data_IF_697978161110
#
_entry.id   IF_697978161110
#
_cell.length_a   1.000
_cell.length_b   1.000
_cell.length_c   1.000
_cell.angle_alpha   90.00
_cell.angle_beta   90.00
_cell.angle_gamma   90.00
#
_symmetry.space_group_name_H-M   'P 1'
#
loop_
_entity.id
_entity.type
_entity.pdbx_description
1 polymer ?
#
# COMPACT_ATOMS: atom_id res chain seq x y z
N UNK A 1 -63.37 -6.41 -14.42
CA UNK A 1 -63.58 -6.94 -15.69
C UNK A 1 -62.08 -7.38 -15.69
N UNK A 2 -61.86 -9.28 -16.37
CA UNK A 2 -60.62 -9.94 -16.33
C UNK A 2 -61.04 -9.97 -17.82
N UNK A 3 -59.59 -10.68 -18.36
CA UNK A 3 -58.87 -11.64 -18.20
C UNK A 3 -57.44 -11.31 -18.39
N UNK A 4 -57.00 -12.45 -17.65
CA UNK A 4 -55.90 -13.98 -18.19
C UNK A 4 -54.83 -13.59 -19.07
N UNK A 5 -53.75 -14.00 -19.26
CA UNK A 5 -53.14 -15.59 -18.95
C UNK A 5 -51.78 -15.88 -18.75
N UNK A 6 -51.25 -16.06 -18.13
CA UNK A 6 -50.24 -17.67 -17.88
C UNK A 6 -48.84 -16.99 -17.55
N UNK A 7 -48.42 -17.57 -16.33
CA UNK A 7 -46.89 -18.07 -15.79
C UNK A 7 -46.52 -18.59 -16.72
N UNK A 8 -44.94 -18.34 -16.90
CA UNK A 8 -43.76 -19.23 -17.03
C UNK A 8 -42.54 -18.88 -16.11
N UNK A 9 -41.82 -19.91 -16.08
CA UNK A 9 -40.84 -19.98 -14.74
C UNK A 9 -39.22 -19.80 -15.00
N UNK A 10 -39.06 -19.41 -14.13
CA UNK A 10 -37.40 -19.33 -13.54
C UNK A 10 -36.12 -19.11 -14.56
N UNK A 11 -35.07 -18.88 -13.87
CA UNK A 11 -34.99 -18.40 -12.66
C UNK A 11 -33.92 -17.15 -12.33
N UNK A 12 -33.28 -17.20 -10.87
CA UNK A 12 -32.51 -15.84 -10.19
C UNK A 12 -31.20 -15.83 -10.94
N UNK A 13 -30.89 -14.32 -10.67
CA UNK A 13 -29.69 -14.10 -9.72
C UNK A 13 -29.46 -12.84 -10.04
N UNK A 14 -29.37 -13.08 -8.34
CA UNK A 14 -28.84 -11.61 -7.45
C UNK A 14 -27.36 -11.53 -7.42
N UNK A 15 -27.26 -10.16 -7.40
CA UNK A 15 -25.92 -9.44 -7.18
C UNK A 15 -26.16 -8.30 -5.74
N UNK A 16 -26.25 -9.15 -5.09
CA UNK A 16 -25.84 -8.50 -3.32
C UNK A 16 -24.52 -8.27 -3.29
N UNK A 17 -23.97 -7.18 -2.87
CA UNK A 17 -22.61 -6.46 -2.94
C UNK A 17 -21.48 -7.40 -1.32
N UNK A 18 -20.57 -7.70 -1.93
CA UNK A 18 -19.90 -8.06 -1.02
C UNK A 18 -18.43 -7.59 -0.53
N UNK A 19 -18.23 -6.83 0.22
CA UNK A 19 -17.04 -5.84 0.73
C UNK A 19 -16.04 -6.80 0.98
N UNK A 20 -14.56 -6.84 0.79
CA UNK A 20 -13.58 -7.20 1.26
C UNK A 20 -13.24 -6.60 2.65
N UNK A 21 -13.58 -6.49 3.36
CA UNK A 21 -13.12 -6.44 5.27
C UNK A 21 -12.78 -8.11 5.42
N UNK A 22 -11.32 -7.77 5.93
CA UNK A 22 -10.56 -8.89 6.60
C UNK A 22 -11.41 -9.06 8.33
N UNK A 23 -12.11 -10.15 8.40
CA UNK A 23 -12.56 -10.83 9.18
C UNK A 23 -11.76 -11.21 10.57
N UNK A 24 -11.43 -11.01 11.66
CA UNK A 24 -10.56 -11.51 12.78
C UNK A 24 -10.44 -13.06 13.47
N UNK A 25 -9.51 -13.48 13.60
CA UNK A 25 -9.03 -15.03 14.05
C UNK A 25 -10.60 -15.50 14.67
N UNK A 26 -10.95 -16.52 14.41
CA UNK A 26 -11.88 -17.53 15.04
C UNK A 26 -12.78 -17.49 14.55
N UNK A 27 -13.74 -18.03 13.62
CA UNK A 27 -14.80 -18.47 13.28
C UNK A 27 -15.19 -18.92 12.19
N UNK A 28 -15.36 -20.14 11.91
CA UNK A 28 -16.41 -20.86 10.82
C UNK A 28 -16.57 -20.56 9.14
N UNK A 29 -15.29 -20.32 8.76
CA UNK A 29 -15.71 -19.79 6.96
C UNK A 29 -14.95 -20.92 6.33
N UNK A 30 -16.06 -21.94 5.87
CA UNK A 30 -15.80 -22.86 5.34
C UNK A 30 -15.02 -22.97 3.97
N UNK A 31 -15.01 -21.69 3.33
CA UNK A 31 -13.95 -21.78 2.18
C UNK A 31 -12.60 -21.42 2.98
N UNK A 32 -12.42 -21.16 3.85
CA UNK A 32 -10.43 -20.82 4.69
C UNK A 32 -10.62 -21.89 5.15
N UNK A 33 -11.13 -22.79 5.84
CA UNK A 33 -10.91 -24.30 6.10
C UNK A 33 -10.66 -24.76 5.08
N UNK A 34 -11.09 -24.83 4.06
CA UNK A 34 -10.88 -25.39 2.91
C UNK A 34 -9.30 -25.37 2.54
N UNK A 35 -8.92 -23.87 2.55
CA UNK A 35 -7.90 -23.56 1.96
C UNK A 35 -6.31 -23.96 3.04
N UNK A 36 -6.77 -23.83 4.48
CA UNK A 36 -6.26 -24.33 5.53
C UNK A 36 -5.55 -25.58 5.50
N UNK A 37 -7.04 -26.39 5.34
CA UNK A 37 -7.11 -28.14 4.85
C UNK A 37 -6.16 -28.20 4.28
N UNK A 38 -6.13 -27.77 2.94
CA UNK A 38 -5.09 -28.04 1.91
C UNK A 38 -3.85 -27.94 1.98
N UNK A 39 -3.65 -26.34 2.46
CA UNK A 39 -1.98 -26.20 3.34
C UNK A 39 -0.97 -27.28 3.85
N UNK A 40 -2.29 -27.85 5.11
CA UNK A 40 -2.15 -28.65 6.09
C UNK A 40 -1.80 -30.15 5.85
N UNK A 41 -2.67 -30.39 4.95
CA UNK A 41 -2.71 -32.30 3.88
C UNK A 41 -1.38 -31.82 3.17
N UNK A 42 -0.56 -30.31 2.65
CA UNK A 42 0.59 -30.59 1.82
C UNK A 42 2.20 -30.79 2.86
N UNK A 43 1.66 -30.55 4.26
CA UNK A 43 2.85 -30.56 5.52
C UNK A 43 2.94 -32.55 5.82
N UNK A 44 3.01 -33.35 5.36
CA UNK A 44 3.46 -34.65 5.98
C UNK A 44 4.87 -34.59 6.29
N UNK A 45 5.55 -34.54 6.80
CA UNK A 45 6.34 -34.81 7.83
C UNK A 45 7.73 -34.77 8.33
N UNK A 46 7.77 -34.66 9.71
CA UNK A 46 8.73 -34.82 10.26
C UNK A 46 7.84 -34.89 12.23
N UNK A 47 7.72 -36.07 12.37
CA UNK A 47 7.25 -36.41 14.05
C UNK A 47 8.60 -36.32 14.22
N UNK A 48 9.48 -35.53 15.54
CA UNK A 48 10.65 -36.13 16.04
C UNK A 48 10.38 -35.30 17.46
N UNK A 49 10.55 -36.16 18.79
CA UNK A 49 10.19 -35.00 20.01
C UNK A 49 11.74 -34.81 20.54
N UNK A 50 11.66 -33.85 20.81
CA UNK A 50 13.00 -33.22 21.37
C UNK A 50 12.57 -32.97 22.51
N UNK A 51 13.54 -33.55 23.73
CA UNK A 51 13.22 -33.69 24.78
C UNK A 51 13.22 -31.85 25.87
N UNK A 52 12.19 -31.96 26.92
CA UNK A 52 11.83 -29.80 27.73
C UNK A 52 12.99 -29.51 28.27
N UNK A 53 14.57 -30.41 28.38
CA UNK A 53 16.12 -29.84 29.33
C UNK A 53 16.38 -28.92 28.51
N UNK A 54 16.14 -28.76 27.43
CA UNK A 54 17.14 -27.94 26.82
C UNK A 54 16.42 -26.44 26.33
N UNK A 55 15.08 -26.21 27.42
CA UNK A 55 14.68 -25.18 27.63
C UNK A 55 15.41 -24.24 28.45
N UNK A 56 15.69 -25.14 29.73
CA UNK A 56 15.69 -24.48 30.95
C UNK A 56 17.73 -23.68 31.01
N UNK A 57 18.59 -23.96 30.01
CA UNK A 57 19.65 -23.78 29.97
C UNK A 57 20.21 -22.84 29.20
N UNK A 58 19.46 -22.08 28.39
CA UNK A 58 19.64 -21.18 27.28
C UNK A 58 18.59 -19.71 27.86
N UNK A 59 18.13 -19.80 29.08
CA UNK A 59 17.77 -18.18 29.40
C UNK A 59 19.13 -17.37 30.52
N UNK A 60 19.91 -18.34 31.20
CA UNK A 60 20.99 -17.64 31.94
C UNK A 60 21.91 -17.28 30.79
N UNK A 61 22.05 -17.26 29.67
CA UNK A 61 23.42 -17.11 28.64
C UNK A 61 22.59 -15.71 27.91
N UNK A 62 21.20 -15.12 28.21
CA UNK A 62 21.07 -14.14 27.23
C UNK A 62 21.39 -12.56 27.43
N UNK A 63 22.83 -12.71 28.13
CA UNK A 63 23.79 -11.18 28.00
C UNK A 63 24.74 -11.44 27.08
N UNK A 64 24.91 -11.05 25.76
CA UNK A 64 25.91 -11.16 24.89
C UNK A 64 26.25 -12.60 24.22
N UNK A 65 25.21 -12.39 22.77
CA UNK A 65 26.26 -12.82 21.63
C UNK A 65 25.44 -12.85 20.42
N UNK A 66 26.00 -11.74 19.91
CA UNK A 66 26.21 -11.15 18.76
C UNK A 66 25.95 -11.74 17.51
N UNK A 67 24.93 -13.31 17.45
CA UNK A 67 24.61 -14.24 16.54
C UNK A 67 23.56 -14.31 15.92
N UNK A 68 23.03 -13.15 15.81
CA UNK A 68 21.30 -13.01 15.02
C UNK A 68 21.95 -12.32 13.60
N UNK A 69 22.97 -11.67 13.29
CA UNK A 69 22.74 -10.97 11.86
C UNK A 69 23.49 -11.89 11.00
N UNK A 70 23.72 -12.75 11.67
CA UNK A 70 24.65 -13.62 9.90
C UNK A 70 23.49 -14.70 9.35
N UNK A 71 22.01 -14.93 9.48
CA UNK A 71 21.67 -15.85 8.83
C UNK A 71 20.28 -15.08 8.17
N UNK A 72 19.93 -14.08 7.92
CA UNK A 72 19.51 -12.80 6.95
C UNK A 72 20.12 -12.48 5.85
N UNK A 73 21.41 -12.77 5.68
CA UNK A 73 22.31 -12.34 4.28
C UNK A 73 22.01 -12.93 3.38
N UNK A 74 21.20 -13.73 2.95
CA UNK A 74 20.45 -14.76 1.77
C UNK A 74 19.34 -14.26 1.65
N UNK A 75 18.53 -13.11 1.06
CA UNK A 75 17.98 -12.59 0.37
C UNK A 75 17.86 -11.59 -0.29
N UNK A 76 19.19 -11.57 -0.70
CA UNK A 76 20.03 -10.52 -1.27
C UNK A 76 19.60 -9.42 -2.85
N UNK A 77 18.33 -9.74 -3.01
CA UNK A 77 17.70 -9.63 -4.18
C UNK A 77 16.26 -8.43 -4.00
N UNK A 78 15.78 -8.46 -2.68
CA UNK A 78 14.55 -7.46 -2.38
C UNK A 78 15.81 -6.89 -1.37
N UNK A 79 17.03 -5.97 -2.00
CA UNK A 79 17.45 -4.63 -1.50
C UNK A 79 16.52 -4.02 -1.03
N UNK A 80 16.08 -3.67 -0.17
CA UNK A 80 15.57 -2.43 0.46
C UNK A 80 16.06 -1.42 -0.16
N UNK A 81 15.26 -0.57 -1.16
CA UNK A 81 15.04 0.49 -1.48
C UNK A 81 13.47 1.29 -0.86
N UNK A 82 14.21 0.94 0.83
CA UNK A 82 13.40 1.65 1.55
C UNK A 82 14.59 1.82 1.95
N UNK A 83 14.47 2.57 1.66
CA UNK A 83 15.80 3.88 2.57
C UNK A 83 15.04 3.95 3.77
N UNK A 84 15.44 3.82 5.23
CA UNK A 84 15.35 4.67 6.34
C UNK A 84 15.42 5.88 6.23
N UNK A 85 14.25 6.26 6.01
CA UNK A 85 13.67 7.93 5.82
C UNK A 85 13.51 8.31 6.86
N UNK A 86 13.98 9.82 7.26
CA UNK A 86 14.07 10.04 8.86
C UNK A 86 12.49 10.32 8.73
N UNK A 87 11.80 9.94 9.87
CA UNK A 87 10.19 10.45 10.25
C UNK A 87 10.75 12.29 10.35
N UNK A 88 8.96 11.95 10.16
CA UNK A 88 8.93 14.06 10.32
C UNK A 88 7.92 14.20 11.14
N UNK A 89 8.05 15.69 11.95
CA UNK A 89 7.58 15.66 13.10
C UNK A 89 5.90 15.18 13.51
N UNK A 90 5.23 15.03 12.32
CA UNK A 90 3.49 14.48 12.34
C UNK A 90 3.60 13.08 11.35
N UNK A 91 2.74 11.85 12.29
CA UNK A 91 1.87 10.37 11.22
C UNK A 91 1.53 11.43 9.85
N UNK A 92 0.98 12.28 9.85
CA UNK A 92 0.58 12.66 9.05
C UNK A 92 1.30 13.28 7.85
N UNK A 93 2.34 14.00 8.13
CA UNK A 93 3.10 14.47 7.22
C UNK A 93 3.66 13.38 6.76
N UNK A 94 4.21 12.67 7.33
CA UNK A 94 4.74 11.01 7.27
C UNK A 94 4.11 10.21 5.85
N UNK A 95 3.00 10.23 6.35
CA UNK A 95 2.10 9.27 5.81
C UNK A 95 1.78 9.77 4.38
N UNK A 96 1.60 10.77 3.89
CA UNK A 96 1.45 11.74 2.76
C UNK A 96 2.84 11.81 2.10
N UNK A 97 4.52 12.16 2.54
CA UNK A 97 5.43 12.07 1.83
C UNK A 97 5.69 11.10 1.19
N UNK A 98 5.47 9.75 2.21
CA UNK A 98 5.71 8.20 1.68
C UNK A 98 4.82 8.05 0.58
N UNK A 99 3.89 8.18 0.43
CA UNK A 99 2.74 8.08 -0.60
C UNK A 99 2.96 8.79 -1.81
N UNK A 100 3.55 10.30 -1.47
CA UNK A 100 4.24 10.47 -2.47
C UNK A 100 5.40 9.66 -3.23
N UNK A 101 6.45 9.48 -2.43
CA UNK A 101 7.79 8.72 -2.67
C UNK A 101 6.98 7.57 -3.49
N UNK A 102 6.25 6.69 -3.26
CA UNK A 102 5.67 5.61 -3.96
C UNK A 102 4.78 5.66 -4.98
N UNK A 103 4.32 7.09 -5.76
CA UNK A 103 3.49 7.54 -6.47
C UNK A 103 2.08 6.94 -6.32
N UNK A 104 1.60 6.63 -4.66
CA UNK A 104 0.38 6.04 -4.63
C UNK A 104 -0.37 7.13 -3.82
N UNK A 105 -1.01 8.07 -4.37
CA UNK A 105 -1.87 9.46 -3.95
C UNK A 105 -3.58 8.62 -3.91
N UNK A 106 -4.38 9.07 -3.52
CA UNK A 106 -6.10 8.38 -3.28
C UNK A 106 -6.28 9.11 -4.88
N UNK A 107 -6.36 10.32 -5.39
CA UNK A 107 -6.08 10.76 -6.50
C UNK A 107 -5.66 9.84 -7.72
N UNK A 108 -4.42 9.76 -7.69
CA UNK A 108 -3.70 8.94 -9.06
C UNK A 108 -4.06 6.88 -8.76
N UNK A 109 -4.40 6.66 -7.94
CA UNK A 109 -4.39 5.13 -7.57
C UNK A 109 -5.97 4.60 -7.19
N UNK A 110 -7.01 4.98 -7.11
CA UNK A 110 -8.35 5.09 -6.72
C UNK A 110 -8.85 4.32 -7.93
N UNK A 111 -8.40 4.73 -8.89
CA UNK A 111 -9.12 3.77 -10.10
C UNK A 111 -8.87 2.03 -10.34
N UNK A 112 -7.25 2.53 -9.72
CA UNK A 112 -7.10 0.55 -9.64
C UNK A 112 -7.66 -0.24 -8.99
N UNK A 113 -8.59 0.49 -8.02
CA UNK A 113 -9.43 -0.14 -7.19
C UNK A 113 -10.36 -0.62 -7.08
N UNK A 114 -11.36 0.42 -8.31
CA UNK A 114 -12.53 0.22 -8.47
C UNK A 114 -12.75 -0.20 -10.19
N UNK A 115 -11.96 -0.46 -10.69
CA UNK A 115 -11.60 -0.70 -12.37
C UNK A 115 -12.07 0.45 -13.03
N UNK A 116 -11.95 1.46 -12.77
CA UNK A 116 -12.50 2.95 -13.55
C UNK A 116 -10.92 3.31 -13.95
N UNK A 117 -11.47 3.65 -14.94
CA UNK A 117 -10.56 4.86 -16.21
C UNK A 117 -9.35 5.49 -15.24
N UNK A 118 -8.16 5.70 -15.69
CA UNK A 118 -7.15 6.48 -14.98
C UNK A 118 -7.15 7.71 -15.22
N UNK A 119 -6.96 8.54 -13.64
CA UNK A 119 -7.60 10.48 -14.32
C UNK A 119 -6.60 11.31 -14.86
N UNK A 120 -7.28 12.04 -15.82
CA UNK A 120 -6.45 12.77 -17.02
C UNK A 120 -6.27 13.85 -16.15
N UNK A 121 -5.34 14.61 -16.66
CA UNK A 121 -4.83 15.77 -16.52
C UNK A 121 -5.46 16.67 -17.59
N UNK A 122 -6.73 17.63 -16.90
CA UNK A 122 -7.43 18.31 -17.93
C UNK A 122 -6.84 19.53 -18.95
N UNK A 123 -5.67 19.85 -18.50
CA UNK A 123 -4.91 20.33 -19.58
C UNK A 123 -3.90 19.55 -20.11
N UNK A 124 -3.02 18.57 -20.07
CA UNK A 124 -2.21 18.01 -20.67
C UNK A 124 -3.08 16.80 -21.10
N UNK A 125 -4.12 16.58 -20.87
CA UNK A 125 -5.05 15.46 -21.17
C UNK A 125 -4.13 13.93 -21.55
N UNK A 126 -3.16 13.91 -20.49
CA UNK A 126 -2.37 12.57 -20.18
C UNK A 126 -2.59 12.24 -18.51
N UNK A 127 -2.33 10.84 -18.88
CA UNK A 127 -2.48 10.10 -17.14
C UNK A 127 -1.76 11.30 -15.85
N UNK A 128 -3.08 11.26 -14.70
CA UNK A 128 -2.20 11.97 -13.64
C UNK A 128 -1.60 11.22 -12.83
N UNK A 129 -0.10 11.50 -12.72
CA UNK A 129 0.94 10.46 -11.88
C UNK A 129 1.46 12.03 -10.89
N UNK A 130 2.18 10.97 -9.84
CA UNK A 130 3.01 11.99 -8.69
C UNK A 130 3.85 13.08 -9.52
N UNK A 131 4.83 12.29 -10.21
CA UNK A 131 5.50 13.22 -11.67
C UNK A 131 5.10 13.66 -12.24
N UNK A 132 3.92 13.62 -12.80
CA UNK A 132 3.49 14.62 -13.78
C UNK A 132 2.65 15.97 -12.70
N UNK A 133 2.37 15.69 -11.30
CA UNK A 133 1.53 17.08 -10.41
C UNK A 133 2.77 17.60 -9.97
N UNK A 134 4.32 16.78 -9.87
CA UNK A 134 5.48 17.76 -8.73
C UNK A 134 6.44 18.29 -9.90
N UNK A 135 6.27 17.94 -11.54
CA UNK A 135 7.77 18.03 -12.22
C UNK A 135 7.12 18.71 -13.16
N UNK A 136 6.18 17.43 -13.85
CA UNK A 136 5.82 17.80 -15.96
C UNK A 136 4.61 18.84 -15.99
N UNK A 137 3.46 18.83 -15.38
CA UNK A 137 2.15 19.73 -15.16
C UNK A 137 2.12 21.10 -15.88
N UNK A 138 2.10 21.54 -16.71
CA UNK A 138 2.03 23.06 -17.25
C UNK A 138 1.48 24.30 -16.19
N UNK A 139 0.50 23.69 -15.79
CA UNK A 139 -0.69 24.74 -15.03
C UNK A 139 0.12 25.09 -14.18
N UNK A 140 0.89 23.56 -13.44
CA UNK A 140 1.09 24.20 -11.43
C UNK A 140 2.80 24.34 -12.01
N UNK A 141 3.24 25.14 -13.03
CA UNK A 141 4.43 25.20 -13.63
C UNK A 141 4.84 26.54 -13.11
N UNK A 142 3.87 27.97 -12.30
CA UNK A 142 4.34 28.92 -11.91
C UNK A 142 3.93 28.78 -10.30
N UNK A 143 3.45 27.64 -9.51
CA UNK A 143 3.17 27.26 -8.70
C UNK A 143 4.66 26.43 -7.80
N UNK A 144 4.67 25.65 -8.58
CA UNK A 144 5.90 25.04 -8.66
C UNK A 144 7.29 25.81 -8.36
N UNK A 145 7.80 27.20 -9.12
CA UNK A 145 8.65 28.34 -8.91
C UNK A 145 8.47 28.78 -8.14
N UNK A 146 7.41 29.19 -7.56
CA UNK A 146 6.58 30.20 -6.22
C UNK A 146 7.61 29.40 -5.27
N UNK A 147 6.90 28.20 -5.32
CA UNK A 147 7.14 26.94 -4.13
C UNK A 147 9.01 26.45 -3.94
N UNK A 148 9.14 26.12 -4.63
CA UNK A 148 10.89 25.80 -5.39
C UNK A 148 11.75 26.79 -5.29
N UNK A 149 11.40 27.62 -6.04
CA UNK A 149 12.04 28.80 -6.07
C UNK A 149 12.80 28.15 -7.54
N UNK A 150 13.05 27.12 -8.31
CA UNK A 150 13.69 26.81 -9.09
C UNK A 150 12.65 26.38 -10.38
N UNK A 151 13.48 26.62 -11.84
CA UNK A 151 12.46 26.02 -13.01
C UNK A 151 13.06 24.72 -13.24
N UNK A 152 13.86 24.18 -12.53
CA UNK A 152 14.53 23.06 -13.07
C UNK A 152 14.54 22.58 -11.98
N UNK A 153 13.56 21.82 -11.38
CA UNK A 153 13.52 20.79 -10.17
C UNK A 153 13.21 19.47 -10.09
N UNK A 154 14.12 18.67 -9.74
CA UNK A 154 14.06 17.02 -9.77
C UNK A 154 13.06 16.31 -8.95
N UNK A 155 12.59 15.28 -9.10
CA UNK A 155 11.76 14.78 -8.13
C UNK A 155 12.68 14.61 -6.83
N UNK A 156 13.84 14.21 -6.85
CA UNK A 156 14.88 13.45 -5.93
C UNK A 156 14.47 14.83 -5.36
N UNK A 157 14.84 16.02 -5.60
CA UNK A 157 15.33 17.28 -4.91
C UNK A 157 14.02 17.59 -4.01
N UNK A 158 13.00 16.94 -4.62
CA UNK A 158 11.52 17.22 -4.10
C UNK A 158 10.92 16.20 -2.78
N UNK A 159 11.85 14.72 -2.83
CA UNK A 159 11.37 13.24 -2.27
C UNK A 159 11.96 12.65 -1.34
N UNK A 160 13.44 13.04 -1.31
CA UNK A 160 14.34 12.30 -1.19
C UNK A 160 14.40 12.44 0.76
N UNK A 161 15.79 12.08 0.66
CA UNK A 161 16.16 12.24 2.45
C UNK A 161 15.65 12.94 3.31
N UNK A 162 15.88 14.29 2.58
CA UNK A 162 15.27 15.66 3.05
C UNK A 162 14.23 16.46 1.95
N UNK A 163 13.13 16.27 2.32
CA UNK A 163 12.03 16.36 1.66
C UNK A 163 12.31 18.38 1.13
N UNK A 164 11.88 18.80 0.37
CA UNK A 164 11.70 20.37 0.22
C UNK A 164 10.78 20.63 0.85
N UNK A 165 11.40 22.00 1.59
CA UNK A 165 10.35 22.74 2.53
C UNK A 165 9.12 23.15 2.67
N UNK A 166 9.10 23.44 0.74
CA UNK A 166 7.71 23.80 0.67
C UNK A 166 6.75 23.03 0.20
N UNK A 167 7.35 21.59 -0.04
CA UNK A 167 6.64 20.41 -0.71
C UNK A 167 5.14 20.43 -0.17
N UNK A 168 5.11 20.66 1.40
CA UNK A 168 3.58 20.65 1.94
C UNK A 168 2.45 21.67 1.75
N UNK A 169 3.39 22.97 1.26
CA UNK A 169 2.82 24.00 1.14
C UNK A 169 2.12 24.26 -0.72
N UNK A 170 3.55 23.74 -1.32
CA UNK A 170 2.84 23.31 -2.52
C UNK A 170 1.62 22.44 -2.89
N UNK A 171 1.64 21.26 -2.12
CA UNK A 171 0.21 20.77 -2.12
C UNK A 171 -1.04 20.83 -1.81
N UNK A 172 -0.63 21.93 -0.57
CA UNK A 172 -2.21 22.63 -0.17
C UNK A 172 -2.64 23.71 -0.90
N UNK A 173 -1.37 24.38 -1.81
CA UNK A 173 -1.64 25.63 -2.77
C UNK A 173 -2.45 24.81 -4.07
N UNK A 174 -2.43 23.60 -4.37
CA UNK A 174 -2.75 23.16 -5.92
C UNK A 174 -3.69 22.31 -5.28
N UNK A 175 -4.21 22.03 -4.12
CA UNK A 175 -5.26 21.84 -3.37
C UNK A 175 -5.34 20.11 -3.62
N UNK A 176 -3.84 19.48 -3.72
CA UNK A 176 -3.92 18.06 -3.87
C UNK A 176 -3.90 17.50 -2.33
N UNK A 177 -3.38 18.10 -1.12
CA UNK A 177 -2.82 18.10 -0.28
C UNK A 177 -4.00 16.55 0.63
N UNK A 178 -5.38 16.96 0.40
CA UNK A 178 -5.91 16.77 1.02
C UNK A 178 -6.13 14.89 -0.02
N UNK A 179 -5.66 14.86 -0.93
CA UNK A 179 -6.29 14.06 -1.97
C UNK A 179 -4.85 12.89 -1.92
N UNK A 180 -3.86 13.06 -1.60
CA UNK A 180 -2.40 12.29 -1.05
C UNK A 180 -3.17 11.14 0.18
#
# INVERSE_FOLDING_TARGET
>A
MCPGVNCINLPQESILLKTSGQIPSHVGISGNELADNLAMSATINLNSPVPVNDVKKNISNLSSTQNGKAQWDHKDTIKRIIDCWPSLPTRELDTILTRLRIGHTRFTHRHLLLGEPAPLCTACQCQMTVLHILIECQQFNHRRIRCFHSSCITLKDILHNDPHPQLFTFLKMIGFYSFV
#
